data_IF_138132939586
#
_entry.id   IF_138132939586
#
_cell.length_a   1.000
_cell.length_b   1.000
_cell.length_c   1.000
_cell.angle_alpha   90.00
_cell.angle_beta   90.00
_cell.angle_gamma   90.00
#
_symmetry.space_group_name_H-M   'P 1'
#
loop_
_entity.id
_entity.type
_entity.pdbx_description
1 polymer ?
#
# COMPACT_ATOMS: atom_id res chain seq x y z
N UNK A 1 15.73 -3.99 -2.83
CA UNK A 1 15.30 -3.85 -4.02
C UNK A 1 14.69 -2.74 -4.52
N UNK A 2 14.78 -1.36 -5.27
CA UNK A 2 14.39 -0.33 -5.63
C UNK A 2 13.13 -1.04 -6.61
N UNK A 3 12.16 -1.73 -6.14
CA UNK A 3 10.98 -2.77 -6.43
C UNK A 3 10.09 -1.17 -6.97
N UNK A 4 9.49 -1.94 -8.59
CA UNK A 4 8.27 -1.46 -9.44
C UNK A 4 7.55 -0.99 -8.34
N UNK A 5 7.13 0.73 -8.05
CA UNK A 5 6.08 1.27 -7.40
C UNK A 5 4.61 0.98 -7.73
N UNK A 6 4.98 -0.15 -9.31
CA UNK A 6 3.69 -1.21 -9.62
C UNK A 6 3.53 -2.19 -9.23
N UNK A 7 2.24 -2.64 -8.26
CA UNK A 7 1.87 -3.74 -8.66
C UNK A 7 1.49 -4.87 -9.58
N UNK A 8 1.55 -6.34 -9.80
CA UNK A 8 0.76 -6.52 -10.82
C UNK A 8 -0.93 -6.89 -10.57
N UNK A 9 -1.57 -6.82 -11.22
CA UNK A 9 -3.14 -6.87 -11.56
C UNK A 9 -3.58 -7.67 -10.76
N UNK A 10 -3.08 -8.84 -10.67
CA UNK A 10 -3.49 -10.31 -9.79
C UNK A 10 -3.42 -9.58 -8.33
N UNK A 11 -2.07 -9.23 -7.57
CA UNK A 11 -1.87 -8.78 -6.83
C UNK A 11 -3.24 -7.56 -6.02
N UNK A 12 -2.87 -6.47 -7.40
CA UNK A 12 -4.46 -5.29 -6.67
C UNK A 12 -5.40 -5.81 -6.76
N UNK A 13 -6.19 -6.76 -7.28
CA UNK A 13 -7.09 -7.48 -7.08
C UNK A 13 -7.06 -9.13 -5.73
N UNK A 14 -6.12 -9.36 -5.75
CA UNK A 14 -6.31 -10.18 -4.86
C UNK A 14 -6.31 -8.98 -3.45
N UNK A 15 -5.64 -7.95 -3.37
CA UNK A 15 -5.27 -6.95 -2.43
C UNK A 15 -6.89 -6.26 -2.29
N UNK A 16 -8.07 -6.32 -3.00
CA UNK A 16 -9.33 -5.37 -3.39
C UNK A 16 -8.44 -3.92 -3.48
N UNK A 17 -8.16 -3.92 -4.10
CA UNK A 17 -7.89 -2.00 -4.41
C UNK A 17 -8.79 -1.55 -4.96
N UNK A 18 -9.29 -0.34 -4.72
CA UNK A 18 -10.72 0.52 -5.71
C UNK A 18 -9.56 1.34 -6.55
N UNK A 19 -10.63 1.43 -7.83
CA UNK A 19 -9.78 1.53 -9.09
C UNK A 19 -8.78 2.89 -8.30
N UNK A 20 -9.68 3.86 -8.05
CA UNK A 20 -8.77 5.10 -8.03
C UNK A 20 -7.13 4.68 -7.50
N UNK A 21 -7.24 3.71 -6.67
CA UNK A 21 -5.85 3.46 -6.12
C UNK A 21 -4.81 2.48 -6.71
N UNK A 22 -5.63 1.84 -8.10
CA UNK A 22 -4.34 1.47 -8.84
C UNK A 22 -4.03 2.36 -10.31
N UNK A 23 -2.51 3.17 -9.01
CA UNK A 23 -1.86 4.00 -9.83
C UNK A 23 -0.59 3.26 -9.53
N UNK A 24 0.71 4.20 -10.63
CA UNK A 24 2.00 3.87 -10.45
C UNK A 24 2.58 3.78 -9.22
N UNK A 25 1.80 3.83 -7.86
CA UNK A 25 2.48 4.02 -6.26
C UNK A 25 1.59 2.54 -5.51
N UNK A 26 0.88 1.41 -6.52
CA UNK A 26 -0.13 0.91 -5.65
C UNK A 26 0.30 -0.18 -5.12
N UNK A 27 2.05 -0.84 -5.56
CA UNK A 27 2.65 -1.56 -4.83
C UNK A 27 3.36 -1.42 -3.44
N UNK A 28 3.32 0.43 -3.17
CA UNK A 28 3.33 0.96 -1.47
C UNK A 28 2.02 0.66 -0.97
N UNK A 29 0.94 0.70 -1.45
CA UNK A 29 -0.03 0.76 -0.84
C UNK A 29 -0.26 -0.43 -0.37
N UNK A 30 -0.84 -1.49 -0.83
CA UNK A 30 -0.79 -3.01 -0.45
C UNK A 30 -0.17 -3.10 1.31
N UNK A 31 1.25 -3.10 1.02
CA UNK A 31 1.77 -3.33 2.43
C UNK A 31 1.55 -1.91 3.90
N UNK A 32 1.10 -1.00 3.32
CA UNK A 32 0.72 0.50 4.32
C UNK A 32 -0.62 -0.25 4.69
N UNK A 33 -1.66 -0.93 3.69
CA UNK A 33 -2.78 -1.59 4.11
C UNK A 33 -2.93 -2.37 4.91
N UNK A 34 -1.50 -3.52 4.75
CA UNK A 34 -1.74 -4.89 5.61
C UNK A 34 -1.79 -3.97 6.78
N UNK A 35 -0.77 -2.88 7.55
CA UNK A 35 0.12 -2.57 8.56
C UNK A 35 -1.38 -1.90 9.22
N UNK A 36 -1.99 -0.98 8.43
CA UNK A 36 -3.25 -0.16 8.70
C UNK A 36 -4.06 -1.60 10.17
N UNK A 37 -4.64 -3.03 9.01
CA UNK A 37 -5.13 -3.59 9.44
C UNK A 37 -4.92 -4.50 10.29
N UNK A 38 -3.71 -4.28 10.58
CA UNK A 38 -2.98 -5.39 11.66
C UNK A 38 -2.86 -4.47 12.90
N UNK A 39 -2.62 -2.93 13.03
CA UNK A 39 -2.45 -2.12 13.83
C UNK A 39 -4.12 -1.74 14.34
N UNK A 40 -5.23 -2.04 13.86
CA UNK A 40 -6.31 -1.12 13.62
C UNK A 40 -6.30 0.41 13.66
N UNK A 41 -5.19 0.42 12.46
CA UNK A 41 -5.36 2.60 11.93
C UNK A 41 -4.62 3.16 13.10
N UNK A 42 -4.21 2.59 14.08
CA UNK A 42 -3.70 3.60 14.81
C UNK A 42 -2.27 4.58 14.44
N UNK A 43 -2.39 5.32 14.60
CA UNK A 43 -1.79 6.62 13.95
C UNK A 43 -0.75 7.02 14.01
N UNK A 44 0.05 6.35 15.37
CA UNK A 44 1.70 6.50 15.32
C UNK A 44 2.19 5.07 15.24
N UNK A 45 1.35 4.09 14.59
CA UNK A 45 1.87 3.00 13.72
C UNK A 45 2.05 3.07 11.91
N UNK A 46 2.90 2.43 11.31
CA UNK A 46 2.81 2.45 10.40
C UNK A 46 3.64 3.62 9.23
N UNK A 47 4.24 4.72 10.16
CA UNK A 47 4.81 5.63 9.69
C UNK A 47 5.80 5.80 8.44
N UNK A 48 6.54 4.56 8.74
CA UNK A 48 7.56 4.71 7.42
C UNK A 48 6.63 3.89 6.42
N UNK A 49 5.79 3.22 6.12
CA UNK A 49 4.99 3.20 4.97
C UNK A 49 4.21 4.21 4.62
N UNK A 50 3.37 4.72 5.33
CA UNK A 50 3.20 6.15 5.23
C UNK A 50 3.93 7.01 4.55
N UNK A 51 5.09 7.57 4.83
CA UNK A 51 6.16 8.35 4.65
C UNK A 51 6.46 7.70 3.40
N UNK A 52 6.36 6.35 3.01
CA UNK A 52 7.17 5.99 1.82
C UNK A 52 6.13 5.81 0.50
N UNK A 53 4.54 5.84 0.73
CA UNK A 53 3.78 6.80 0.12
C UNK A 53 3.00 7.85 -0.43
N UNK A 54 3.69 8.60 0.12
CA UNK A 54 3.35 10.33 0.13
C UNK A 54 4.32 11.40 -0.15
N UNK A 55 6.01 10.22 -0.96
CA UNK A 55 7.01 10.92 -1.10
C UNK A 55 6.87 10.68 -2.69
#
# INVERSE_FOLDING_TARGET
MAGSTLASEEEMKRAHLPLGYRDQCSALLIPLNKCRRKTLYMPWECENERHSYEK
#
